data_IF_824069773990
#
_entry.id   IF_824069773990
#
_cell.length_a   1.000
_cell.length_b   1.000
_cell.length_c   1.000
_cell.angle_alpha   90.00
_cell.angle_beta   90.00
_cell.angle_gamma   90.00
#
_symmetry.space_group_name_H-M   'P 1'
#
loop_
_entity.id
_entity.type
_entity.pdbx_description
1 polymer ?
#
# COMPACT_ATOMS: atom_id res chain seq x y z
N UNK A 1 -19.14 -22.68 -51.49
CA UNK A 1 -18.06 -22.55 -51.56
C UNK A 1 -18.10 -21.98 -50.08
N UNK A 2 -17.77 -22.17 -49.17
CA UNK A 2 -17.44 -21.58 -47.35
C UNK A 2 -16.31 -20.52 -47.12
N UNK A 3 -17.15 -19.62 -46.12
CA UNK A 3 -16.07 -18.14 -45.61
C UNK A 3 -15.69 -18.81 -44.71
N UNK A 4 -14.47 -18.61 -44.60
CA UNK A 4 -12.94 -18.65 -43.91
C UNK A 4 -13.42 -17.86 -42.21
N UNK A 5 -13.26 -18.88 -41.21
CA UNK A 5 -13.59 -18.60 -39.57
C UNK A 5 -12.37 -17.46 -39.43
N UNK A 6 -12.97 -16.32 -39.10
CA UNK A 6 -11.99 -15.35 -38.00
C UNK A 6 -11.40 -16.04 -36.75
N UNK A 7 -10.37 -16.48 -36.19
CA UNK A 7 -9.95 -16.62 -34.93
C UNK A 7 -10.18 -15.13 -34.52
N UNK A 8 -10.81 -14.90 -33.06
CA UNK A 8 -10.52 -14.04 -32.10
C UNK A 8 -9.32 -14.25 -31.21
N UNK A 9 -8.50 -13.51 -31.19
CA UNK A 9 -7.29 -13.04 -30.51
C UNK A 9 -7.96 -12.63 -29.14
N UNK A 10 -7.97 -13.25 -28.03
CA UNK A 10 -7.80 -12.85 -26.60
C UNK A 10 -6.76 -11.96 -26.48
N UNK A 11 -7.14 -10.79 -25.59
CA UNK A 11 -5.86 -9.86 -25.54
C UNK A 11 -4.96 -10.53 -24.08
N UNK A 12 -3.99 -10.90 -24.02
CA UNK A 12 -3.06 -11.31 -22.97
C UNK A 12 -3.18 -10.43 -21.83
N UNK A 13 -4.06 -10.52 -20.93
CA UNK A 13 -3.76 -9.98 -19.72
C UNK A 13 -2.27 -9.66 -19.05
N UNK A 14 -1.53 -8.49 -19.42
CA UNK A 14 -0.40 -8.18 -19.08
C UNK A 14 -0.40 -8.36 -17.01
N UNK A 15 0.28 -8.99 -16.80
CA UNK A 15 1.02 -9.27 -15.74
C UNK A 15 0.93 -7.73 -15.09
N UNK A 16 -0.15 -7.45 -14.49
CA UNK A 16 0.38 -5.85 -13.07
C UNK A 16 1.08 -6.63 -12.65
N UNK A 17 2.48 -6.31 -12.28
CA UNK A 17 2.92 -7.20 -11.12
C UNK A 17 3.00 -6.22 -9.76
N UNK A 18 2.62 -7.10 -9.00
CA UNK A 18 2.33 -6.84 -7.64
C UNK A 18 3.64 -5.72 -7.16
N UNK A 19 3.69 -4.98 -6.41
CA UNK A 19 4.93 -4.30 -6.10
C UNK A 19 5.27 -4.77 -4.84
N UNK A 20 4.77 -5.41 -4.30
CA UNK A 20 5.06 -6.19 -2.96
C UNK A 20 5.09 -7.59 -3.21
N UNK A 21 5.44 -8.40 -4.43
CA UNK A 21 5.86 -9.66 -4.52
C UNK A 21 7.00 -10.15 -3.74
N UNK A 22 7.97 -10.01 -3.07
CA UNK A 22 8.95 -9.85 -2.83
C UNK A 22 9.17 -10.27 -1.20
N UNK A 23 9.10 -11.54 -1.21
CA UNK A 23 9.06 -11.99 -0.06
C UNK A 23 8.27 -12.59 1.76
N UNK A 24 7.79 -10.97 1.68
CA UNK A 24 7.13 -11.12 3.27
C UNK A 24 5.83 -9.74 3.34
N UNK A 25 4.98 -9.45 2.05
CA UNK A 25 4.16 -8.25 1.89
C UNK A 25 3.05 -9.05 2.51
N UNK A 26 2.41 -9.00 3.54
CA UNK A 26 0.75 -9.69 3.90
C UNK A 26 -0.08 -8.29 3.15
N UNK A 27 -1.32 -8.87 2.19
CA UNK A 27 -2.17 -7.57 2.10
C UNK A 27 -3.68 -7.85 3.54
N UNK A 28 -3.77 -7.38 3.92
CA UNK A 28 -5.20 -7.17 5.12
C UNK A 28 -6.26 -6.55 4.51
N UNK A 29 -7.24 -6.92 4.41
CA UNK A 29 -8.04 -6.47 3.95
C UNK A 29 -9.33 -6.20 5.20
N UNK A 30 -9.86 -5.00 5.33
CA UNK A 30 -10.80 -4.25 6.56
C UNK A 30 -11.86 -3.92 5.94
N UNK A 31 -13.01 -4.31 6.89
CA UNK A 31 -14.48 -4.10 6.73
C UNK A 31 -15.48 -2.87 6.79
N UNK A 32 -14.45 -1.74 6.26
CA UNK A 32 -15.14 -0.41 6.02
C UNK A 32 -15.08 0.05 4.60
N UNK A 33 -14.53 -0.74 3.67
CA UNK A 33 -14.57 -0.67 1.75
C UNK A 33 -12.79 -0.30 1.99
N UNK A 34 -12.32 0.04 2.12
CA UNK A 34 -10.75 0.07 2.12
C UNK A 34 -9.83 -0.92 2.27
N UNK A 35 -9.04 -0.74 1.41
CA UNK A 35 -8.14 -2.03 1.44
C UNK A 35 -7.06 -1.73 2.12
N UNK A 36 -6.42 -2.52 2.62
CA UNK A 36 -5.25 -1.99 3.66
C UNK A 36 -3.74 -3.01 2.87
N UNK A 37 -2.35 -2.26 2.81
CA UNK A 37 -1.78 -3.34 2.11
C UNK A 37 -0.11 -2.60 3.39
N UNK A 38 -0.02 -4.09 4.19
CA UNK A 38 1.09 -3.92 4.95
C UNK A 38 2.68 -4.51 4.24
N UNK A 39 3.42 -3.15 4.27
CA UNK A 39 4.92 -3.86 4.15
C UNK A 39 5.54 -3.37 4.87
N UNK A 40 5.96 -4.67 5.44
CA UNK A 40 7.42 -4.50 6.42
C UNK A 40 9.01 -3.94 5.46
N UNK A 41 9.24 -3.09 5.88
CA UNK A 41 10.36 -2.87 4.79
C UNK A 41 12.04 -2.51 5.76
N UNK A 42 12.85 -3.36 4.56
CA UNK A 42 14.04 -3.79 5.32
C UNK A 42 14.79 -2.53 4.20
N UNK A 43 13.89 -2.48 2.80
CA UNK A 43 14.50 -1.33 1.83
C UNK A 43 15.32 -0.17 2.29
N UNK A 44 15.97 0.38 1.04
CA UNK A 44 16.54 1.91 0.73
C UNK A 44 15.19 3.19 1.19
N UNK A 45 15.63 4.13 1.58
CA UNK A 45 14.83 4.98 1.30
C UNK A 45 14.02 5.32 0.26
N UNK A 46 15.05 5.13 -1.09
CA UNK A 46 14.70 5.58 -2.58
C UNK A 46 13.24 4.24 -3.09
N UNK A 47 13.62 3.58 -2.65
CA UNK A 47 13.19 2.14 -3.49
C UNK A 47 11.45 2.68 -2.50
N UNK A 48 11.11 2.98 -1.28
CA UNK A 48 10.16 3.56 -0.55
C UNK A 48 9.09 4.21 -1.39
N UNK A 49 10.33 5.59 -1.37
CA UNK A 49 9.64 6.74 -1.99
C UNK A 49 9.30 5.85 -3.42
N UNK A 50 10.13 5.93 -4.52
CA UNK A 50 9.34 4.91 -5.69
C UNK A 50 8.11 4.03 -5.48
N UNK A 51 8.03 3.60 -4.32
CA UNK A 51 6.56 2.36 -4.46
C UNK A 51 5.56 2.96 -3.65
N UNK A 52 6.07 4.17 -3.32
CA UNK A 52 4.47 5.38 -3.28
C UNK A 52 4.24 6.05 -3.52
N UNK A 53 5.08 6.00 -4.61
CA UNK A 53 4.56 7.07 -5.87
C UNK A 53 4.01 6.34 -6.70
N UNK A 54 4.59 4.83 -7.03
CA UNK A 54 3.70 4.06 -7.70
C UNK A 54 2.44 3.99 -7.17
N UNK A 55 2.39 3.46 -5.93
CA UNK A 55 0.75 3.77 -5.13
C UNK A 55 -0.43 4.59 -5.25
N UNK A 56 0.36 5.83 -5.48
CA UNK A 56 -0.46 7.44 -6.25
C UNK A 56 -0.84 6.75 -6.69
N UNK A 57 0.09 6.86 -7.80
CA UNK A 57 -0.76 6.45 -9.53
C UNK A 57 -1.94 5.33 -9.19
N UNK A 58 -1.34 4.34 -9.00
CA UNK A 58 -2.49 2.88 -8.92
C UNK A 58 -3.81 3.70 -8.08
N UNK A 59 -3.85 4.72 -6.93
CA UNK A 59 -4.85 5.11 -6.71
C UNK A 59 -5.34 6.34 -7.41
N UNK A 60 -5.10 7.03 -7.85
CA UNK A 60 -5.30 7.48 -9.27
C UNK A 60 -5.89 7.05 -10.34
N UNK A 61 -5.46 6.10 -10.67
CA UNK A 61 -6.10 5.47 -12.03
C UNK A 61 -6.89 4.41 -11.14
N UNK A 62 -7.65 3.94 -10.23
CA UNK A 62 -8.62 3.34 -9.98
C UNK A 62 -8.63 1.76 -9.82
N UNK A 63 -7.06 1.53 -10.65
CA UNK A 63 -7.08 0.25 -10.89
C UNK A 63 -7.36 -0.88 -9.43
N UNK A 64 -7.38 -0.55 -8.20
CA UNK A 64 -7.98 -1.49 -7.14
C UNK A 64 -9.36 -1.58 -6.98
N UNK A 65 -10.19 -0.83 -7.60
CA UNK A 65 -11.53 -1.30 -7.95
C UNK A 65 -11.59 -2.71 -8.65
N UNK A 66 -10.36 -3.11 -9.39
CA UNK A 66 -11.15 -4.50 -10.28
C UNK A 66 -10.78 -5.69 -8.74
N UNK A 67 -10.75 -5.71 -7.86
CA UNK A 67 -10.40 -5.95 -6.48
C UNK A 67 -11.97 -6.07 -5.61
N UNK A 68 -12.55 -4.63 -5.94
CA UNK A 68 -13.92 -5.08 -5.10
C UNK A 68 -14.42 -3.71 -4.89
N UNK A 69 -15.41 -3.21 -3.97
CA UNK A 69 -16.05 -2.23 -4.13
C UNK A 69 -15.49 -1.17 -3.08
N UNK A 70 -13.62 -0.71 -3.17
CA UNK A 70 -13.29 -0.13 -2.27
C UNK A 70 -13.31 1.59 -2.64
N UNK A 71 -13.58 2.22 -1.41
CA UNK A 71 -13.42 3.42 -2.08
C UNK A 71 -11.69 4.13 -1.84
N UNK A 72 -11.28 3.30 -1.38
CA UNK A 72 -9.67 3.74 -1.74
C UNK A 72 -8.57 3.04 -0.56
N UNK A 73 -7.24 3.14 -0.43
CA UNK A 73 -6.78 1.93 0.51
C UNK A 73 -5.53 2.92 1.03
N UNK A 74 -4.97 2.24 2.24
CA UNK A 74 -3.71 2.85 2.79
C UNK A 74 -2.45 1.92 2.60
N UNK A 75 -1.38 2.70 2.86
CA UNK A 75 0.01 2.09 3.26
C UNK A 75 0.75 1.77 4.35
N UNK A 76 0.43 0.61 5.00
CA UNK A 76 1.52 0.73 6.26
C UNK A 76 2.53 0.08 5.93
N UNK A 77 3.07 0.92 6.46
CA UNK A 77 4.97 1.07 6.23
C UNK A 77 5.47 0.67 7.87
N UNK A 78 5.81 -0.77 8.43
CA UNK A 78 6.56 -0.80 9.46
C UNK A 78 7.80 -0.28 9.03
N UNK A 79 8.69 0.00 10.55
CA UNK A 79 9.83 0.03 10.35
C UNK A 79 10.54 -0.60 11.17
N UNK A 80 12.10 -0.66 11.62
CA UNK A 80 12.97 -1.62 12.29
C UNK A 80 13.18 -0.79 13.82
N UNK A 81 13.02 0.42 13.92
CA UNK A 81 13.29 1.80 14.75
C UNK A 81 12.62 2.40 14.64
N UNK A 82 12.38 3.59 15.82
CA UNK A 82 11.25 4.73 15.70
C UNK A 82 12.36 5.65 14.92
N UNK A 83 13.59 5.66 15.46
CA UNK A 83 13.93 6.81 14.65
C UNK A 83 14.31 6.62 12.87
N UNK A 84 14.18 4.88 12.60
CA UNK A 84 14.03 5.34 11.38
C UNK A 84 12.26 5.75 11.12
N UNK A 85 11.37 5.42 11.80
CA UNK A 85 10.20 5.76 11.46
C UNK A 85 9.75 7.37 11.50
N UNK A 86 10.75 8.18 12.27
CA UNK A 86 10.78 9.59 12.15
C UNK A 86 11.36 9.79 11.02
N UNK A 87 12.90 9.87 10.74
CA UNK A 87 13.37 9.98 9.48
C UNK A 87 12.67 9.72 8.50
N UNK A 88 12.06 8.31 8.13
CA UNK A 88 11.17 7.98 7.07
C UNK A 88 10.02 9.07 6.63
N UNK A 89 8.98 9.22 7.80
CA UNK A 89 8.33 10.19 7.39
C UNK A 89 8.89 11.86 7.23
N UNK A 90 9.84 12.23 8.36
CA UNK A 90 10.59 13.94 7.63
C UNK A 90 10.63 13.70 5.82
N UNK A 91 11.26 12.40 5.29
CA UNK A 91 11.88 12.60 3.92
C UNK A 91 10.17 12.39 3.14
N UNK A 92 9.36 11.93 3.68
CA UNK A 92 8.17 11.83 2.85
C UNK A 92 7.18 12.51 3.18
N UNK A 93 7.24 13.59 3.78
CA UNK A 93 6.41 14.87 4.06
C UNK A 93 6.13 15.54 2.74
N UNK A 94 7.10 15.79 1.40
CA UNK A 94 6.79 16.56 0.58
C UNK A 94 6.80 16.14 -0.91
N UNK A 95 6.40 14.59 -0.65
CA UNK A 95 6.27 13.72 -2.00
C UNK A 95 4.71 13.69 -2.30
N UNK A 96 4.60 13.23 -3.31
CA UNK A 96 3.58 12.65 -3.60
C UNK A 96 3.32 11.64 -3.65
N UNK A 97 1.75 11.08 -3.10
CA UNK A 97 1.11 9.82 -2.27
C UNK A 97 1.41 9.43 -0.86
N UNK A 98 1.83 10.74 -0.05
CA UNK A 98 2.37 10.53 1.48
C UNK A 98 1.27 10.51 2.07
N UNK A 99 -0.03 11.32 1.54
CA UNK A 99 -0.96 11.08 2.28
C UNK A 99 -2.23 9.50 2.46
N UNK A 100 -0.73 8.55 1.64
CA UNK A 100 -1.84 7.39 1.82
C UNK A 100 -0.57 6.22 2.88
N UNK A 101 0.13 6.79 2.90
CA UNK A 101 1.32 6.54 3.66
C UNK A 101 1.37 6.31 5.24
N UNK A 102 1.11 5.50 6.44
CA UNK A 102 1.11 5.89 7.52
C UNK A 102 2.35 4.54 8.06
N UNK A 103 2.72 5.64 9.10
CA UNK A 103 4.14 4.97 9.19
C UNK A 103 4.07 4.72 10.92
N UNK A 104 4.97 3.11 11.21
CA UNK A 104 5.00 2.88 12.50
C UNK A 104 6.29 2.57 12.33
N UNK A 105 7.05 1.86 14.07
CA UNK A 105 8.26 0.97 14.23
C UNK A 105 7.23 -0.60 14.80
N UNK A 106 8.48 -1.36 14.80
CA UNK A 106 8.04 -2.68 14.96
C UNK A 106 7.81 -2.93 16.48
N UNK A 107 8.33 -2.08 17.54
CA UNK A 107 7.88 -2.29 18.57
C UNK A 107 6.42 -1.81 19.13
N UNK A 108 5.75 -1.29 18.29
CA UNK A 108 4.44 -0.71 18.54
C UNK A 108 3.30 -1.97 17.72
N UNK A 109 3.89 -2.61 17.00
CA UNK A 109 3.10 -3.84 16.32
C UNK A 109 2.80 -4.73 16.84
N UNK A 110 1.89 -4.97 16.95
CA UNK A 110 1.47 -6.54 18.08
C UNK A 110 -0.21 -6.75 17.37
N UNK A 111 -0.50 -7.98 17.78
CA UNK A 111 -1.49 -8.72 17.81
C UNK A 111 -2.93 -8.12 18.01
N UNK A 112 -2.65 -7.34 18.98
CA UNK A 112 -3.73 -6.43 19.72
C UNK A 112 -3.34 -4.78 19.15
N UNK A 113 -2.74 -4.27 18.76
CA UNK A 113 -2.49 -3.08 18.31
C UNK A 113 -2.44 -3.20 17.13
N UNK A 114 -2.11 -3.65 16.08
CA UNK A 114 -1.79 -3.83 14.76
C UNK A 114 -3.27 -2.94 14.00
N UNK A 115 -4.12 -3.71 14.39
CA UNK A 115 -5.83 -2.71 14.07
C UNK A 115 -6.42 -1.72 14.89
N UNK A 116 -6.32 -2.11 16.39
CA UNK A 116 -6.79 -1.37 17.17
C UNK A 116 -6.06 -0.37 18.04
N UNK A 117 -5.01 -0.21 17.71
CA UNK A 117 -4.37 0.47 18.32
C UNK A 117 -3.68 1.87 17.79
N UNK A 118 -3.50 2.91 18.40
CA UNK A 118 -3.18 3.81 18.24
C UNK A 118 -1.88 3.97 17.69
N UNK A 119 -1.29 3.03 16.70
CA UNK A 119 0.36 3.32 16.67
C UNK A 119 0.50 3.71 15.26
N UNK A 120 -0.60 4.33 14.44
CA UNK A 120 -0.08 4.93 13.01
C UNK A 120 -0.15 6.12 12.66
N UNK A 121 1.11 6.67 12.55
CA UNK A 121 1.82 7.70 12.37
C UNK A 121 1.24 8.17 10.87
N UNK A 122 0.45 9.42 10.58
CA UNK A 122 0.12 9.87 8.97
C UNK A 122 1.35 10.58 8.59
N UNK A 123 1.05 11.21 7.59
CA UNK A 123 1.80 12.79 7.29
C UNK A 123 1.65 13.88 7.72
N UNK A 124 0.44 14.04 8.47
CA UNK A 124 0.19 15.35 9.23
C UNK A 124 1.06 14.97 10.97
N UNK A 125 1.87 14.42 10.83
CA UNK A 125 1.65 13.33 12.16
C UNK A 125 0.74 13.22 13.05
N UNK A 126 -0.15 12.77 12.92
CA UNK A 126 -1.42 12.52 13.53
C UNK A 126 -1.52 11.19 13.65
N UNK A 127 -1.66 10.66 15.33
CA UNK A 127 -2.05 8.92 15.39
C UNK A 127 -3.13 8.55 14.88
N UNK A 128 -3.42 7.76 14.23
CA UNK A 128 -4.20 6.50 13.66
C UNK A 128 -4.52 5.58 14.31
N UNK A 129 -5.82 4.81 14.34
CA UNK A 129 -5.90 3.40 14.27
C UNK A 129 -6.99 3.17 12.97
N UNK A 130 -6.72 1.85 12.64
CA UNK A 130 -7.68 1.16 11.14
C UNK A 130 -8.52 0.83 11.45
N UNK A 131 -9.63 0.40 12.87
CA UNK A 131 -11.22 0.39 13.29
C UNK A 131 -11.67 1.41 13.76
N UNK A 132 -11.19 2.54 14.07
CA UNK A 132 -11.45 3.62 14.76
C UNK A 132 -12.58 3.97 14.13
#
# INVERSE_FOLDING_TARGET
ETPPSTKGSSPQAERAGNPCTHKNGGSLFGDRGGSLFACQIQEGMRQIQDKIIGYQLYHQQKVFQKFGPFSGFRVLIQTTSPKRAKNMRHALLNMAGTELAWITDREQVWEDTVLSGEIWQDHELEIKSILK
#
